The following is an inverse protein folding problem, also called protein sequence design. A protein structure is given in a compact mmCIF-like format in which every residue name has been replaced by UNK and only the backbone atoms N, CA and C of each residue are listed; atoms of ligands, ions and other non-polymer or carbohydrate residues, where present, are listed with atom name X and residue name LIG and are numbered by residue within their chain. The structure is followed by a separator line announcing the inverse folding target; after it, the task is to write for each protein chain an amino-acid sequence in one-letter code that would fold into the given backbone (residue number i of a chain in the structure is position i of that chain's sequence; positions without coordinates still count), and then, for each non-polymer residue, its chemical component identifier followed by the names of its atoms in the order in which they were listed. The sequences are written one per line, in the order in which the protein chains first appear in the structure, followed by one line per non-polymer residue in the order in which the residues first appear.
data_IF_217001413313
#
_entry.id   IF_217001413313
#
_cell.length_a   1.000
_cell.length_b   1.000
_cell.length_c   1.000
_cell.angle_alpha   90.00
_cell.angle_beta   90.00
_cell.angle_gamma   90.00
#
_symmetry.space_group_name_H-M   'P 1'
#
loop_
_entity.id
_entity.type
_entity.pdbx_description
1 polymer ?
#
# COMPACT_ATOMS: atom_id res chain seq x y z
N UNK A 1 -17.93 21.16 39.52
CA UNK A 1 -16.56 21.02 38.61
C UNK A 1 -16.00 19.80 38.92
N UNK A 2 -16.24 18.86 37.68
CA UNK A 2 -15.82 18.06 37.46
C UNK A 2 -14.82 17.56 36.44
N UNK A 3 -13.57 17.74 36.83
CA UNK A 3 -12.56 17.76 35.75
C UNK A 3 -12.23 16.71 35.39
N UNK A 4 -12.41 16.82 33.77
CA UNK A 4 -12.05 15.32 32.73
C UNK A 4 -10.88 15.47 32.67
N UNK A 5 -10.10 14.51 33.27
CA UNK A 5 -8.88 14.48 32.77
C UNK A 5 -8.82 13.47 31.41
N UNK A 6 -8.69 14.39 30.22
CA UNK A 6 -8.49 14.15 28.98
C UNK A 6 -7.40 13.28 28.85
N UNK A 7 -7.18 11.99 29.18
CA UNK A 7 -6.23 11.05 29.28
C UNK A 7 -5.78 10.38 27.50
N UNK A 8 -5.49 11.50 26.55
CA UNK A 8 -5.08 11.89 25.03
C UNK A 8 -3.61 11.29 24.82
N UNK A 9 -3.54 10.34 25.68
CA UNK A 9 -2.09 9.40 25.57
C UNK A 9 -2.65 8.59 24.46
N UNK A 10 -2.54 8.84 22.94
CA UNK A 10 -2.71 7.44 22.14
C UNK A 10 -1.22 6.97 21.78
N UNK A 11 -0.85 5.61 22.20
CA UNK A 11 0.37 4.81 22.59
C UNK A 11 0.82 4.96 21.22
N UNK A 12 1.66 5.17 20.63
CA UNK A 12 2.57 5.28 19.47
C UNK A 12 3.33 3.82 19.31
N UNK A 13 2.20 2.93 18.80
CA UNK A 13 2.97 1.74 18.72
C UNK A 13 4.24 1.39 17.37
N UNK A 14 4.28 2.73 16.72
CA UNK A 14 5.37 2.59 15.80
C UNK A 14 5.95 4.22 15.61
N UNK A 15 7.45 4.13 15.70
CA UNK A 15 8.02 5.73 16.11
C UNK A 15 7.59 5.96 13.90
N UNK A 16 7.74 7.03 14.18
CA UNK A 16 8.04 7.99 12.89
C UNK A 16 8.26 7.17 11.61
N UNK A 17 10.21 6.88 12.29
CA UNK A 17 10.60 5.89 11.22
C UNK A 17 10.45 4.94 10.74
N UNK A 18 10.25 4.21 11.98
CA UNK A 18 9.20 2.66 11.26
C UNK A 18 8.06 2.56 10.86
N UNK A 19 7.15 3.75 10.77
CA UNK A 19 5.76 3.89 10.30
C UNK A 19 6.64 4.38 8.76
N UNK A 20 7.96 5.18 8.28
CA UNK A 20 8.24 5.16 7.53
C UNK A 20 9.04 4.20 6.28
N UNK A 21 10.04 3.57 7.09
CA UNK A 21 10.14 2.05 6.71
C UNK A 21 9.41 0.88 6.29
N UNK A 22 8.15 0.70 6.58
CA UNK A 22 7.15 -0.02 6.62
C UNK A 22 6.27 0.47 5.94
N UNK A 23 5.78 1.30 5.37
CA UNK A 23 4.53 2.23 4.46
C UNK A 23 5.50 3.15 3.67
N UNK A 24 6.43 3.46 3.63
CA UNK A 24 6.49 4.47 2.49
C UNK A 24 6.63 4.20 1.00
N UNK A 25 6.18 4.83 0.35
CA UNK A 25 5.87 4.84 -0.73
C UNK A 25 7.03 4.26 -1.66
N UNK A 26 7.44 2.61 -2.17
CA UNK A 26 8.44 2.38 -2.60
C UNK A 26 8.48 3.07 -4.02
N UNK A 27 10.38 3.74 -4.51
CA UNK A 27 10.73 3.94 -5.41
C UNK A 27 11.20 2.88 -6.35
N UNK A 28 11.21 3.11 -7.63
CA UNK A 28 11.06 1.85 -8.32
C UNK A 28 12.23 2.40 -9.74
N UNK A 29 13.35 1.44 -10.01
CA UNK A 29 13.61 2.15 -11.06
C UNK A 29 13.30 0.83 -12.55
N UNK A 30 13.25 1.28 -13.18
CA UNK A 30 12.73 0.41 -14.59
C UNK A 30 12.83 -1.11 -14.86
N UNK A 31 14.00 -1.55 -14.57
CA UNK A 31 13.87 -2.96 -14.48
C UNK A 31 12.70 -3.35 -12.99
N UNK A 32 12.76 -3.07 -12.22
CA UNK A 32 11.92 -3.10 -11.16
C UNK A 32 10.33 -2.85 -11.34
N UNK A 33 10.45 -1.76 -12.18
CA UNK A 33 8.75 -1.34 -12.38
C UNK A 33 8.32 -2.77 -13.22
N UNK A 34 9.03 -3.49 -14.55
CA UNK A 34 9.34 -4.65 -14.98
C UNK A 34 8.56 -5.52 -14.27
N UNK A 35 9.56 -5.95 -13.38
CA UNK A 35 9.49 -7.46 -12.29
C UNK A 35 8.09 -7.31 -11.58
N UNK A 36 8.09 -5.95 -11.23
CA UNK A 36 7.19 -6.01 -10.19
C UNK A 36 5.04 -5.63 -10.79
N UNK A 37 5.33 -4.71 -11.96
CA UNK A 37 3.81 -4.60 -12.62
C UNK A 37 3.93 -5.39 -13.90
N UNK A 38 4.77 -6.31 -13.99
CA UNK A 38 4.00 -7.38 -15.21
C UNK A 38 3.27 -8.55 -14.62
N UNK A 39 2.07 -8.15 -15.28
CA UNK A 39 0.64 -9.33 -14.95
C UNK A 39 0.92 -10.28 -15.54
N UNK A 40 1.07 -11.33 -14.52
CA UNK A 40 1.05 -12.74 -14.94
C UNK A 40 -0.69 -13.24 -15.69
N UNK A 41 -0.38 -14.01 -15.95
CA UNK A 41 -1.85 -14.91 -17.02
C UNK A 41 -3.37 -14.83 -15.70
N UNK A 42 -3.03 -15.27 -14.82
CA UNK A 42 -3.85 -15.96 -13.44
C UNK A 42 -4.30 -13.94 -12.98
N UNK A 43 -3.27 -12.82 -12.89
CA UNK A 43 -3.40 -11.55 -12.70
C UNK A 43 -4.23 -10.97 -13.50
N UNK A 44 -4.22 -11.09 -14.79
CA UNK A 44 -4.63 -10.70 -16.07
C UNK A 44 -6.29 -11.10 -16.07
N UNK A 45 -6.45 -12.13 -15.28
CA UNK A 45 -8.08 -12.61 -15.34
C UNK A 45 -8.56 -12.11 -13.99
N UNK A 46 -7.77 -12.39 -12.67
CA UNK A 46 -8.22 -11.29 -11.85
C UNK A 46 -8.63 -10.06 -12.12
N UNK A 47 -7.73 -9.14 -12.78
CA UNK A 47 -8.05 -7.87 -13.22
C UNK A 47 -9.55 -7.90 -14.27
N UNK A 48 -9.70 -8.16 -14.97
CA UNK A 48 -10.90 -8.80 -16.01
C UNK A 48 -11.96 -8.41 -14.96
N UNK A 49 -12.52 -9.30 -13.82
CA UNK A 49 -13.28 -9.06 -13.17
C UNK A 49 -13.59 -7.16 -12.96
N UNK A 50 -12.97 -6.30 -12.66
CA UNK A 50 -13.02 -5.20 -12.42
C UNK A 50 -13.56 -4.16 -13.69
N UNK A 51 -14.91 -3.67 -14.20
CA UNK A 51 -14.82 -3.08 -15.62
C UNK A 51 -14.64 -1.58 -14.94
N UNK A 52 -14.46 -0.67 -14.26
CA UNK A 52 -13.98 0.43 -13.97
C UNK A 52 -12.32 0.37 -13.67
N UNK A 53 -12.04 1.83 -14.80
CA UNK A 53 -10.36 1.59 -15.00
C UNK A 53 -10.19 2.50 -13.72
N UNK A 54 -10.15 3.03 -13.41
CA UNK A 54 -10.23 3.22 -11.25
C UNK A 54 -9.28 2.50 -10.78
N UNK A 55 -10.30 1.30 -10.49
CA UNK A 55 -10.19 0.26 -9.87
C UNK A 55 -8.90 -0.60 -9.91
N UNK A 56 -9.41 -0.86 -11.47
CA UNK A 56 -8.41 -1.45 -12.11
C UNK A 56 -6.49 -1.13 -12.19
N UNK A 57 -6.44 0.48 -11.82
CA UNK A 57 -5.30 0.91 -11.92
C UNK A 57 -4.96 0.87 -10.51
N UNK A 58 -6.11 0.62 -9.21
CA UNK A 58 -5.48 0.50 -7.83
C UNK A 58 -5.00 -0.69 -7.25
N UNK A 59 -5.94 -1.56 -8.22
CA UNK A 59 -5.23 -3.61 -8.08
C UNK A 59 -4.20 -3.45 -8.78
N UNK A 60 -3.35 -2.92 -9.72
CA UNK A 60 -2.42 -3.34 -10.21
C UNK A 60 -1.30 -2.31 -9.32
N UNK A 61 -1.44 -1.27 -8.92
CA UNK A 61 -0.55 -0.47 -7.97
C UNK A 61 -0.06 -1.73 -6.92
N UNK A 62 -1.47 -2.10 -5.95
CA UNK A 62 -1.26 -2.72 -4.77
C UNK A 62 -0.28 -4.30 -4.79
N UNK A 63 -1.02 -4.34 -6.37
CA UNK A 63 -0.22 -6.05 -6.22
C UNK A 63 1.07 -5.50 -6.99
N UNK A 64 1.72 -4.61 -7.16
CA UNK A 64 2.88 -4.25 -7.57
C UNK A 64 3.68 -4.12 -6.20
N UNK A 65 3.02 -3.10 -5.37
CA UNK A 65 3.46 -2.96 -3.91
C UNK A 65 3.79 -4.07 -2.91
N UNK A 66 2.84 -4.85 -3.13
CA UNK A 66 3.18 -6.37 -1.94
C UNK A 66 4.08 -7.64 -2.76
N UNK A 67 4.29 -7.02 -4.08
CA UNK A 67 5.33 -8.21 -4.56
C UNK A 67 6.91 -7.68 -3.96
N UNK A 68 7.33 -5.95 -4.16
CA UNK A 68 8.26 -5.33 -4.09
C UNK A 68 8.82 -5.09 -2.24
N UNK A 69 7.47 -5.64 -1.52
CA UNK A 69 7.11 -5.25 0.06
C UNK A 69 6.97 -6.87 0.56
#
# INVERSE_FOLDING_TARGET
MSERLENNKRIQLLSNTEVEELYSRPEFNVHEQHIYFTLTQSERVALSQFSNTKTRIYFILQLGYFKAK
#
